data_IF_201651161737
#
_entry.id   IF_201651161737
#
_cell.length_a   1.000
_cell.length_b   1.000
_cell.length_c   1.000
_cell.angle_alpha   90.00
_cell.angle_beta   90.00
_cell.angle_gamma   90.00
#
_symmetry.space_group_name_H-M   'P 1'
#
loop_
_entity.id
_entity.type
_entity.pdbx_description
1 polymer ?
#
# COMPACT_ATOMS: atom_id res chain seq x y z
N UNK A 1 -63.53 31.48 -27.85
CA UNK A 1 -63.60 30.74 -26.79
C UNK A 1 -62.28 30.39 -26.23
N UNK A 2 -61.41 30.87 -25.41
CA UNK A 2 -60.18 30.41 -24.57
C UNK A 2 -60.60 29.87 -23.23
N UNK A 3 -59.92 28.91 -23.26
CA UNK A 3 -60.46 27.59 -21.94
C UNK A 3 -59.36 28.18 -20.90
N UNK A 4 -59.27 28.89 -20.10
CA UNK A 4 -58.41 29.05 -18.92
C UNK A 4 -57.68 28.21 -18.09
N UNK A 5 -56.87 27.22 -18.80
CA UNK A 5 -56.29 26.04 -17.62
C UNK A 5 -56.30 26.48 -15.96
N UNK A 6 -57.30 26.17 -15.34
CA UNK A 6 -56.52 26.45 -13.34
C UNK A 6 -55.64 25.72 -13.21
N UNK A 7 -54.92 25.75 -12.83
CA UNK A 7 -53.40 25.18 -11.95
C UNK A 7 -53.67 24.96 -10.27
N UNK A 8 -54.01 23.82 -10.14
CA UNK A 8 -54.23 23.98 -8.46
C UNK A 8 -53.08 23.71 -8.01
N UNK A 9 -52.58 24.43 -6.59
CA UNK A 9 -51.35 24.44 -6.45
C UNK A 9 -51.27 23.03 -5.55
N UNK A 10 -49.73 22.86 -5.76
CA UNK A 10 -49.24 21.19 -4.75
C UNK A 10 -49.38 21.73 -3.45
N UNK A 11 -49.92 20.55 -2.54
CA UNK A 11 -49.98 20.69 -1.09
C UNK A 11 -48.48 20.25 -0.74
N UNK A 12 -48.09 21.37 -0.18
CA UNK A 12 -46.61 21.34 0.50
C UNK A 12 -46.56 20.59 1.91
N UNK A 13 -46.24 19.13 1.45
CA UNK A 13 -46.43 17.88 2.58
C UNK A 13 -45.20 18.50 3.17
N UNK A 14 -44.89 18.52 4.26
CA UNK A 14 -43.77 18.81 5.37
C UNK A 14 -43.33 17.44 5.75
N UNK A 15 -41.54 17.82 4.91
CA UNK A 15 -41.06 16.25 5.09
C UNK A 15 -40.43 16.37 6.76
N UNK A 16 -40.99 15.14 7.49
CA UNK A 16 -40.59 14.68 8.77
C UNK A 16 -39.37 14.85 8.83
N UNK A 17 -38.55 15.26 9.91
CA UNK A 17 -36.98 15.61 10.40
C UNK A 17 -36.01 14.45 11.30
N UNK A 18 -35.07 14.22 9.68
CA UNK A 18 -34.52 12.66 9.96
C UNK A 18 -33.62 13.12 11.80
N UNK A 19 -33.66 11.90 12.45
CA UNK A 19 -32.58 11.90 13.59
C UNK A 19 -31.78 12.89 13.53
N UNK A 20 -30.88 13.28 14.05
CA UNK A 20 -29.69 14.33 13.77
C UNK A 20 -28.56 12.98 13.65
N UNK A 21 -27.83 12.22 12.67
CA UNK A 21 -26.95 11.47 12.75
C UNK A 21 -25.86 11.98 12.93
N UNK A 22 -25.02 11.16 13.73
CA UNK A 22 -23.60 12.19 14.47
C UNK A 22 -23.05 12.99 13.78
N UNK A 23 -22.33 14.01 14.13
CA UNK A 23 -21.31 14.87 13.64
C UNK A 23 -20.33 14.40 13.34
N UNK A 24 -19.81 14.18 11.66
CA UNK A 24 -18.88 13.66 11.14
C UNK A 24 -17.13 14.24 11.62
N UNK A 25 -16.89 13.51 12.60
CA UNK A 25 -15.64 13.64 13.23
C UNK A 25 -14.43 13.70 11.86
N UNK A 26 -13.62 15.17 11.43
CA UNK A 26 -13.25 15.41 10.89
C UNK A 26 -11.70 14.13 10.99
N UNK A 27 -11.06 13.63 10.35
CA UNK A 27 -10.47 12.92 10.49
C UNK A 27 -8.95 13.27 10.80
N UNK A 28 -8.22 13.40 11.87
CA UNK A 28 -7.16 13.84 12.32
C UNK A 28 -6.22 13.70 11.54
N UNK A 29 -5.63 14.81 10.75
CA UNK A 29 -4.66 15.20 10.17
C UNK A 29 -3.90 14.81 10.25
N UNK A 30 -2.82 13.40 9.96
CA UNK A 30 -1.75 13.10 10.61
C UNK A 30 -0.49 13.86 10.20
N UNK A 31 0.08 14.23 11.80
CA UNK A 31 1.74 14.92 11.10
C UNK A 31 2.33 14.40 10.34
N UNK A 32 3.05 15.24 9.77
CA UNK A 32 4.24 14.65 8.99
C UNK A 32 5.22 13.43 9.83
N UNK A 33 5.53 13.73 10.85
CA UNK A 33 6.05 13.10 11.94
C UNK A 33 5.48 11.33 12.14
N UNK A 34 4.34 11.91 12.57
CA UNK A 34 3.57 10.51 12.55
C UNK A 34 3.46 9.56 11.40
N UNK A 35 3.29 9.76 9.97
CA UNK A 35 3.23 9.61 8.89
C UNK A 35 4.84 8.65 8.78
N UNK A 36 5.72 9.44 9.40
CA UNK A 36 6.91 8.92 9.04
C UNK A 36 7.44 7.43 10.05
N UNK A 37 6.83 7.72 11.34
CA UNK A 37 7.10 6.74 12.15
C UNK A 37 6.57 5.52 11.63
N UNK A 38 5.33 5.85 10.95
CA UNK A 38 4.03 4.97 10.45
C UNK A 38 5.19 4.16 9.58
N UNK A 39 5.84 4.64 8.49
CA UNK A 39 6.30 4.68 7.59
C UNK A 39 7.25 3.64 7.69
N UNK A 40 8.01 4.39 8.80
CA UNK A 40 9.24 3.43 9.39
C UNK A 40 8.96 2.25 10.34
N UNK A 41 8.04 2.07 10.13
CA UNK A 41 7.38 0.47 11.59
C UNK A 41 6.86 -0.14 10.57
N UNK A 42 6.51 0.49 9.15
CA UNK A 42 5.70 -0.79 8.26
C UNK A 42 7.08 -1.06 7.00
N UNK A 43 8.18 -0.38 7.52
CA UNK A 43 9.61 -0.58 6.26
C UNK A 43 10.32 -1.81 7.40
N UNK A 44 10.07 -1.52 8.70
CA UNK A 44 10.65 -2.88 9.39
C UNK A 44 10.12 -4.00 9.02
N UNK A 45 9.29 -4.04 9.24
CA UNK A 45 7.82 -5.48 9.45
C UNK A 45 7.47 -5.95 8.06
N UNK A 46 7.88 -5.15 6.74
CA UNK A 46 7.45 -5.89 5.80
C UNK A 46 8.19 -6.46 4.78
N UNK A 47 8.64 -7.62 4.81
CA UNK A 47 9.67 -8.10 3.67
C UNK A 47 8.98 -8.32 2.36
N UNK A 48 9.55 -7.76 1.25
CA UNK A 48 8.99 -7.98 0.17
C UNK A 48 10.32 -9.02 -0.55
N UNK A 49 9.42 -10.34 -0.82
CA UNK A 49 9.41 -11.43 -1.26
C UNK A 49 9.88 -11.46 -3.05
N UNK A 50 9.33 -10.09 -3.62
CA UNK A 50 9.41 -9.94 -5.16
C UNK A 50 9.76 -11.15 -5.63
N UNK A 51 11.01 -10.99 -6.77
CA UNK A 51 11.21 -13.00 -7.39
C UNK A 51 11.94 -13.38 -6.93
N UNK A 52 12.12 -13.53 -4.74
CA UNK A 52 13.18 -14.90 -4.03
C UNK A 52 11.93 -16.11 -4.29
N UNK A 53 10.84 -15.85 -4.33
CA UNK A 53 9.86 -17.13 -4.67
C UNK A 53 10.20 -17.98 -5.55
N UNK A 54 10.37 -17.10 -6.97
CA UNK A 54 11.08 -18.29 -7.89
C UNK A 54 12.78 -18.71 -7.17
N UNK A 55 13.74 -18.18 -6.93
CA UNK A 55 14.96 -18.27 -6.48
C UNK A 55 14.52 -19.54 -5.67
N UNK A 56 13.80 -19.65 -4.26
CA UNK A 56 13.16 -20.92 -3.79
C UNK A 56 12.90 -21.51 -4.44
N UNK A 57 12.31 -21.75 -5.23
CA UNK A 57 11.13 -22.84 -5.91
C UNK A 57 12.85 -23.30 -6.65
N UNK A 58 13.56 -23.32 -7.01
CA UNK A 58 14.84 -23.71 -7.89
C UNK A 58 15.32 -24.23 -6.42
N UNK A 59 15.51 -23.24 -5.77
CA UNK A 59 16.16 -24.22 -4.19
C UNK A 59 16.05 -25.42 -4.11
N UNK A 60 14.38 -25.47 -3.62
CA UNK A 60 13.78 -26.43 -3.65
C UNK A 60 13.71 -28.05 -4.17
N UNK A 61 13.88 -27.42 -5.72
CA UNK A 61 14.17 -28.22 -6.73
C UNK A 61 15.45 -28.78 -6.57
N UNK A 62 16.44 -28.07 -7.06
CA UNK A 62 17.62 -29.07 -7.18
C UNK A 62 17.96 -29.69 -5.34
N UNK A 63 17.96 -29.41 -4.19
CA UNK A 63 17.76 -29.75 -3.25
C UNK A 63 16.78 -31.53 -2.84
N UNK A 64 15.78 -31.32 -4.06
CA UNK A 64 14.46 -32.37 -3.86
C UNK A 64 13.80 -32.27 -2.77
N UNK A 65 13.25 -31.01 -2.27
CA UNK A 65 12.64 -30.75 -1.06
C UNK A 65 11.27 -30.72 -1.40
N UNK A 66 10.21 -31.79 -1.14
CA UNK A 66 9.29 -32.08 -1.35
C UNK A 66 8.10 -31.05 -0.49
N UNK A 67 8.09 -30.40 0.10
CA UNK A 67 7.70 -29.23 1.08
C UNK A 67 8.26 -28.06 1.35
N UNK A 68 6.76 -27.02 1.24
CA UNK A 68 7.57 -25.77 1.34
C UNK A 68 8.39 -25.62 2.79
N UNK A 69 7.94 -26.33 3.75
CA UNK A 69 8.23 -26.20 5.53
C UNK A 69 10.01 -26.39 5.48
N UNK A 70 10.17 -28.05 4.69
CA UNK A 70 11.64 -28.48 4.82
C UNK A 70 12.65 -27.89 4.08
N UNK A 71 11.73 -26.61 2.84
CA UNK A 71 12.68 -25.97 2.32
C UNK A 71 12.70 -24.42 2.58
N UNK A 72 11.88 -23.82 3.83
CA UNK A 72 11.87 -22.82 4.91
C UNK A 72 13.34 -23.55 6.15
N UNK A 73 13.35 -24.31 6.54
CA UNK A 73 13.73 -25.33 7.78
C UNK A 73 15.31 -25.16 6.85
N UNK A 74 15.35 -25.66 5.50
CA UNK A 74 16.90 -25.52 5.25
C UNK A 74 17.29 -24.14 4.72
N UNK A 75 16.50 -22.86 4.37
CA UNK A 75 17.16 -21.77 4.49
C UNK A 75 17.80 -21.39 5.28
N UNK A 76 16.37 -21.54 6.71
CA UNK A 76 16.93 -21.24 8.22
C UNK A 76 18.22 -21.69 8.24
N UNK A 77 18.68 -22.75 8.38
CA UNK A 77 20.06 -23.43 8.75
C UNK A 77 21.20 -23.06 8.10
N UNK A 78 20.99 -22.80 6.57
CA UNK A 78 22.07 -22.49 5.60
C UNK A 78 22.37 -20.82 6.28
N UNK A 79 21.06 -19.83 6.33
CA UNK A 79 21.54 -18.53 6.98
C UNK A 79 22.29 -18.53 8.29
N UNK A 80 22.36 -19.91 9.32
CA UNK A 80 22.96 -19.65 10.65
C UNK A 80 24.43 -20.05 10.36
N UNK A 81 24.37 -20.60 9.27
CA UNK A 81 25.92 -21.88 9.64
C UNK A 81 26.52 -20.25 7.93
N UNK A 82 26.14 -19.29 7.40
CA UNK A 82 26.70 -18.82 6.78
C UNK A 82 26.68 -17.48 6.61
N UNK A 83 25.91 -17.19 7.57
CA UNK A 83 25.26 -15.35 8.19
C UNK A 83 26.12 -15.26 9.37
N UNK A 84 26.88 -15.84 10.21
CA UNK A 84 28.09 -14.98 11.12
C UNK A 84 28.98 -14.16 10.16
N UNK A 85 29.07 -14.65 8.70
CA UNK A 85 30.39 -13.58 8.20
C UNK A 85 29.51 -12.40 7.36
N UNK A 86 28.46 -11.98 7.02
CA UNK A 86 28.12 -11.40 5.81
C UNK A 86 26.87 -10.22 6.47
N UNK A 87 27.34 -9.38 7.55
CA UNK A 87 26.47 -8.42 7.66
C UNK A 87 27.16 -6.96 6.74
N UNK A 88 27.01 -6.94 5.57
CA UNK A 88 27.24 -5.76 5.15
C UNK A 88 26.81 -5.71 3.71
N UNK A 89 25.26 -6.33 3.40
CA UNK A 89 25.13 -5.61 1.76
C UNK A 89 24.21 -4.04 2.41
N UNK A 90 25.53 -3.24 2.20
CA UNK A 90 25.27 -2.15 1.62
C UNK A 90 23.82 -1.94 1.12
N UNK A 91 22.81 -0.86 1.80
CA UNK A 91 21.23 -0.61 1.20
C UNK A 91 21.99 0.79 -0.58
N UNK A 92 21.60 0.23 -1.67
CA UNK A 92 21.72 0.70 -2.41
C UNK A 92 21.02 2.29 -2.64
N UNK A 93 21.73 3.52 -2.26
CA UNK A 93 21.23 4.73 -2.24
C UNK A 93 20.57 4.86 -3.48
N UNK A 94 19.30 5.27 -3.75
CA UNK A 94 18.83 6.19 -4.90
C UNK A 94 19.74 7.04 -5.45
N UNK A 95 19.63 7.26 -6.57
CA UNK A 95 19.66 7.93 -7.58
C UNK A 95 18.82 9.05 -7.28
N UNK A 96 19.18 10.28 -7.53
CA UNK A 96 18.31 11.36 -7.54
C UNK A 96 18.31 11.63 -8.64
N UNK A 97 16.80 12.50 -9.04
CA UNK A 97 15.77 13.44 -9.89
C UNK A 97 17.34 13.40 -11.21
N UNK A 98 16.71 13.04 -12.25
CA UNK A 98 17.18 13.90 -13.89
C UNK A 98 16.57 15.19 -13.96
N UNK A 99 17.03 16.62 -13.30
CA UNK A 99 16.22 17.58 -14.42
C UNK A 99 17.77 17.36 -15.51
N UNK A 100 17.04 17.60 -16.34
CA UNK A 100 17.87 18.66 -17.20
C UNK A 100 17.06 18.49 -18.89
N UNK A 101 16.56 19.50 -19.14
CA UNK A 101 16.00 19.70 -20.50
C UNK A 101 17.10 19.48 -21.71
N UNK A 102 16.73 19.07 -23.09
CA UNK A 102 16.63 20.18 -24.21
C UNK A 102 15.15 20.88 -24.28
N UNK A 103 16.30 22.32 -24.94
CA UNK A 103 15.38 23.25 -25.71
C UNK A 103 15.29 22.22 -27.04
N UNK A 104 14.05 22.26 -28.06
CA UNK A 104 13.94 22.45 -29.16
C UNK A 104 13.34 23.97 -29.93
N UNK A 105 13.67 24.76 -30.07
CA UNK A 105 13.35 26.13 -31.29
C UNK A 105 13.11 24.84 -32.39
N UNK A 106 12.01 24.95 -33.26
CA UNK A 106 11.41 25.01 -34.78
C UNK A 106 10.20 25.87 -35.19
#
# INVERSE_FOLDING_TARGET
MQQQQQQHPVPKVAIPRLPSTAQKKFRNFKTPETKLAEKRLRDRSRVYLGSQSERWQEVRDRNGLKTSEDMAKFLLDSYEKFGKGSSSQKLQKTRPRSSDYPESDE
#
